data_IF_479483438751
#
_entry.id   IF_479483438751
#
_cell.length_a   1.000
_cell.length_b   1.000
_cell.length_c   1.000
_cell.angle_alpha   90.00
_cell.angle_beta   90.00
_cell.angle_gamma   90.00
#
_symmetry.space_group_name_H-M   'P 1'
#
loop_
_entity.id
_entity.type
_entity.pdbx_description
1 polymer ?
#
# COMPACT_ATOMS: atom_id res chain seq x y z
N UNK A 1 15.17 -1.18 24.33
CA UNK A 1 13.24 -1.44 24.13
C UNK A 1 13.52 -3.05 24.07
N UNK A 2 12.72 -4.45 24.35
CA UNK A 2 12.52 -5.37 24.10
C UNK A 2 12.02 -5.74 22.84
N UNK A 3 12.36 -6.33 21.87
CA UNK A 3 12.03 -6.85 20.57
C UNK A 3 10.53 -7.18 20.55
N UNK A 4 9.55 -7.60 21.92
CA UNK A 4 8.36 -7.76 21.88
C UNK A 4 7.92 -6.01 21.82
N UNK A 5 8.04 -5.39 22.44
CA UNK A 5 7.95 -4.37 22.15
C UNK A 5 7.74 -3.27 21.05
N UNK A 6 8.81 -3.57 20.41
CA UNK A 6 9.04 -3.23 19.20
C UNK A 6 7.61 -4.05 17.75
N UNK A 7 7.47 -5.07 18.32
CA UNK A 7 6.49 -5.92 17.47
C UNK A 7 4.97 -5.45 17.43
N UNK A 8 4.65 -5.48 18.90
CA UNK A 8 3.43 -4.62 19.45
C UNK A 8 3.07 -3.54 18.69
N UNK A 9 4.17 -2.61 19.00
CA UNK A 9 3.95 -0.80 18.02
C UNK A 9 3.72 -1.11 16.95
N UNK A 10 5.02 -2.33 16.49
CA UNK A 10 4.44 -2.56 14.67
C UNK A 10 3.09 -2.69 14.31
N UNK A 11 2.41 -3.56 15.30
CA UNK A 11 1.20 -4.18 14.82
C UNK A 11 -0.08 -3.13 15.27
N UNK A 12 0.58 -2.87 16.19
CA UNK A 12 -0.72 -1.04 16.31
C UNK A 12 -0.40 -0.07 14.94
N UNK A 13 0.23 -0.06 14.58
CA UNK A 13 0.74 0.76 13.47
C UNK A 13 0.68 0.15 12.49
N UNK A 14 0.18 -1.23 12.33
CA UNK A 14 -0.25 -1.79 10.74
C UNK A 14 -1.94 -1.64 11.18
N UNK A 15 -2.26 -1.87 12.28
CA UNK A 15 -3.77 -1.69 12.57
C UNK A 15 -4.27 0.04 12.06
N UNK A 16 -3.75 0.78 12.61
CA UNK A 16 -3.96 1.87 12.35
C UNK A 16 -3.61 2.71 11.03
N UNK A 17 -2.81 2.09 10.20
CA UNK A 17 -2.13 2.09 8.50
C UNK A 17 -3.54 1.54 7.79
N UNK A 18 -3.93 0.57 8.04
CA UNK A 18 -5.18 -0.13 7.74
C UNK A 18 -6.85 0.47 7.75
N UNK A 19 -6.84 1.13 8.78
CA UNK A 19 -8.02 2.17 9.23
C UNK A 19 -7.77 3.27 7.95
N UNK A 20 -6.59 3.21 8.20
CA UNK A 20 -6.30 4.96 7.67
C UNK A 20 -6.20 4.55 5.74
N UNK A 21 -5.81 3.62 5.65
CA UNK A 21 -5.98 3.43 4.15
C UNK A 21 -7.28 3.07 3.99
N UNK A 22 -8.26 3.08 4.26
CA UNK A 22 -9.95 2.27 4.10
C UNK A 22 -10.25 3.83 4.04
N UNK A 23 -9.96 4.76 4.38
CA UNK A 23 -10.61 5.97 3.68
C UNK A 23 -9.94 6.43 2.76
N UNK A 24 -8.59 5.88 1.90
CA UNK A 24 -8.27 6.30 1.08
C UNK A 24 -9.60 6.22 -0.59
N UNK A 25 -9.77 5.54 -0.85
CA UNK A 25 -10.60 5.15 -1.87
C UNK A 25 -11.57 5.66 -1.88
N UNK A 26 -12.82 6.45 -0.63
CA UNK A 26 -13.76 7.05 -0.44
C UNK A 26 -13.54 8.36 -0.68
N UNK A 27 -12.31 9.46 0.13
CA UNK A 27 -11.66 10.26 -0.58
C UNK A 27 -11.67 10.91 -1.38
N UNK A 28 -10.59 9.79 -2.71
CA UNK A 28 -10.24 9.76 -3.54
C UNK A 28 -11.51 9.97 -4.94
N UNK A 29 -12.30 9.21 -4.66
CA UNK A 29 -13.40 8.90 -5.43
C UNK A 29 -14.73 10.56 -5.27
N UNK A 30 -14.19 10.93 -4.35
CA UNK A 30 -14.98 12.05 -3.72
C UNK A 30 -14.36 13.49 -4.93
N UNK A 31 -13.15 13.37 -5.57
CA UNK A 31 -12.47 14.13 -5.92
C UNK A 31 -12.36 14.63 -7.71
N UNK A 32 -12.89 15.27 -7.97
CA UNK A 32 -13.14 15.67 -9.32
C UNK A 32 -11.46 15.46 -10.15
N UNK A 33 -10.43 15.89 -9.31
CA UNK A 33 -9.24 15.69 -10.04
C UNK A 33 -8.83 14.65 -11.15
N UNK A 34 -7.98 14.70 -11.87
CA UNK A 34 -7.59 13.41 -12.54
C UNK A 34 -6.77 12.51 -12.17
N UNK A 35 -7.07 11.07 -11.81
CA UNK A 35 -6.71 9.78 -11.13
C UNK A 35 -4.75 10.08 -10.62
N UNK A 36 -4.07 10.09 -12.12
CA UNK A 36 -2.99 10.86 -12.11
C UNK A 36 -2.35 12.21 -11.58
N UNK A 37 -3.00 12.94 -11.09
CA UNK A 37 -3.40 13.83 -10.81
C UNK A 37 -2.79 14.09 -9.20
N UNK A 38 -4.06 13.09 -8.62
CA UNK A 38 -3.84 12.66 -7.48
C UNK A 38 -2.67 11.97 -7.09
N UNK A 39 -2.77 11.00 -7.75
CA UNK A 39 -1.69 10.14 -7.63
C UNK A 39 -0.16 10.75 -7.46
N UNK A 40 -0.05 11.70 -8.41
CA UNK A 40 1.36 12.67 -8.24
C UNK A 40 1.56 13.78 -6.79
N UNK A 41 0.48 14.29 -6.90
CA UNK A 41 -0.07 15.57 -6.09
C UNK A 41 0.18 14.96 -4.61
N UNK A 42 -0.44 13.52 -3.93
CA UNK A 42 -0.78 12.85 -2.98
C UNK A 42 1.44 13.02 -2.49
N UNK A 43 1.88 11.66 -3.47
CA UNK A 43 3.19 11.80 -3.06
C UNK A 43 4.14 13.28 -2.90
N UNK A 44 4.11 14.34 -4.25
CA UNK A 44 4.85 15.31 -4.37
C UNK A 44 4.68 16.44 -2.97
N UNK A 45 3.39 16.40 -2.12
CA UNK A 45 3.09 16.89 -0.75
C UNK A 45 4.07 16.14 0.01
N UNK A 46 3.56 14.75 -0.12
CA UNK A 46 4.14 13.94 1.45
C UNK A 46 5.85 14.29 1.20
N UNK A 47 6.47 14.28 0.03
CA UNK A 47 8.23 14.65 -0.28
C UNK A 47 8.77 16.16 0.13
N UNK A 48 7.21 16.75 0.19
CA UNK A 48 7.48 18.11 0.58
C UNK A 48 7.36 18.10 1.78
N UNK A 49 6.69 17.77 2.39
CA UNK A 49 6.62 17.93 4.17
C UNK A 49 7.39 16.92 4.59
N UNK A 50 8.59 15.75 4.36
CA UNK A 50 8.83 15.08 4.85
C UNK A 50 10.66 16.11 4.37
N UNK A 51 10.65 16.77 3.38
CA UNK A 51 12.00 17.19 3.09
C UNK A 51 12.97 18.04 4.66
N UNK A 52 12.24 18.91 5.25
CA UNK A 52 13.04 18.81 6.37
C UNK A 52 13.73 17.52 7.45
N UNK A 53 12.63 16.94 7.40
CA UNK A 53 13.56 15.26 8.24
C UNK A 53 14.15 14.83 7.43
N UNK A 54 14.54 14.68 6.01
CA UNK A 54 15.71 14.19 4.75
C UNK A 54 16.38 15.59 5.02
N UNK A 55 16.90 16.48 5.10
CA UNK A 55 17.83 17.25 6.04
C UNK A 55 18.62 17.04 7.03
N UNK A 56 17.08 16.65 7.70
CA UNK A 56 17.80 16.36 9.26
C UNK A 56 18.89 14.86 9.28
N UNK A 57 18.67 13.77 8.04
CA UNK A 57 19.24 12.23 8.51
C UNK A 57 20.22 12.56 6.92
N UNK A 58 20.55 13.83 6.76
CA UNK A 58 21.77 14.15 5.63
C UNK A 58 23.03 12.74 6.05
N UNK A 59 23.52 12.53 7.59
CA UNK A 59 24.63 11.81 7.84
C UNK A 59 24.17 10.89 7.78
N UNK A 60 23.10 9.43 7.99
CA UNK A 60 22.32 9.00 7.82
C UNK A 60 22.97 8.52 6.14
N UNK A 61 22.46 9.10 5.02
CA UNK A 61 22.39 9.51 3.72
C UNK A 61 23.98 9.10 3.56
N UNK A 62 24.85 9.43 3.97
CA UNK A 62 26.23 9.32 3.43
C UNK A 62 26.94 7.91 4.03
N UNK A 63 26.20 7.34 4.94
CA UNK A 63 26.48 6.06 4.99
C UNK A 63 25.94 4.89 4.60
N UNK A 64 25.47 5.42 3.29
CA UNK A 64 24.25 4.32 3.18
C UNK A 64 25.10 3.56 1.84
N UNK A 65 24.94 2.65 1.49
CA UNK A 65 25.58 1.61 0.38
C UNK A 65 24.94 1.79 -0.73
N UNK A 66 25.83 1.77 -1.75
CA UNK A 66 25.10 1.71 -3.32
C UNK A 66 23.66 0.66 -2.97
N UNK A 67 23.43 -0.06 -3.06
CA UNK A 67 22.49 -1.38 -2.17
C UNK A 67 21.36 -0.61 -1.48
N UNK A 68 21.86 -0.25 -0.59
CA UNK A 68 20.64 0.96 -0.12
C UNK A 68 19.66 1.72 -0.68
N UNK A 69 20.64 2.74 -1.35
CA UNK A 69 20.34 3.47 -2.83
C UNK A 69 19.40 3.26 -3.43
N UNK A 70 20.06 2.22 -4.55
CA UNK A 70 19.16 1.91 -5.48
C UNK A 70 18.32 0.72 -4.59
N UNK A 71 17.55 -0.01 -3.73
CA UNK A 71 16.74 -0.47 -3.00
C UNK A 71 15.37 0.73 -2.81
N UNK A 72 15.99 1.59 -2.09
CA UNK A 72 15.23 3.24 -2.09
C UNK A 72 14.53 3.67 -2.98
N UNK A 73 15.62 3.96 -4.13
CA UNK A 73 15.08 4.38 -5.60
C UNK A 73 14.36 3.46 -6.19
N UNK A 74 14.25 1.89 -6.09
CA UNK A 74 13.72 0.93 -6.64
C UNK A 74 12.16 1.10 -5.95
N UNK A 75 12.03 1.03 -4.53
CA UNK A 75 10.81 1.43 -4.20
C UNK A 75 10.31 2.26 -4.83
N UNK A 76 10.78 3.50 -3.87
CA UNK A 76 10.25 4.53 -4.86
C UNK A 76 9.19 4.75 -6.26
N UNK A 77 9.89 3.97 -7.52
CA UNK A 77 9.63 3.83 -8.56
C UNK A 77 8.36 2.80 -8.31
N UNK A 78 8.85 1.49 -7.78
CA UNK A 78 7.61 0.35 -7.64
C UNK A 78 6.49 1.13 -7.00
N UNK A 79 6.64 2.12 -6.05
CA UNK A 79 5.27 2.94 -5.56
C UNK A 79 4.86 4.02 -6.50
N UNK A 80 5.12 4.19 -7.64
CA UNK A 80 4.66 5.14 -8.12
C UNK A 80 4.18 4.66 -8.88
N UNK A 81 4.81 3.51 -9.77
CA UNK A 81 4.34 2.65 -11.00
C UNK A 81 2.88 1.93 -10.54
N UNK A 82 2.59 1.38 -8.96
CA UNK A 82 1.86 0.79 -8.51
C UNK A 82 0.38 1.67 -8.65
N UNK A 83 0.64 3.24 -7.87
CA UNK A 83 -0.28 4.50 -8.25
C UNK A 83 -0.65 4.42 -9.37
N UNK A 84 0.26 5.16 -10.49
CA UNK A 84 0.04 4.68 -12.03
C UNK A 84 -0.59 4.00 -12.59
N UNK A 85 -0.76 2.92 -12.33
CA UNK A 85 -1.80 1.45 -12.62
C UNK A 85 -2.86 1.54 -11.65
N UNK A 86 -2.85 1.06 -10.79
CA UNK A 86 -4.00 1.01 -9.91
C UNK A 86 -5.02 2.24 -9.76
N UNK A 87 -4.47 3.61 -9.68
CA UNK A 87 -5.50 4.55 -9.46
C UNK A 87 -6.35 4.80 -10.81
N UNK A 88 -5.72 4.74 -11.58
CA UNK A 88 -6.81 4.88 -13.19
C UNK A 88 -7.59 3.61 -13.30
N UNK A 89 -7.03 2.61 -12.87
CA UNK A 89 -8.21 0.80 -13.54
C UNK A 89 -9.52 1.54 -12.79
N UNK A 90 -9.32 1.48 -12.10
CA UNK A 90 -10.77 2.57 -11.26
C UNK A 90 -11.94 3.26 -12.14
N UNK A 91 -11.06 3.64 -13.21
CA UNK A 91 -11.53 4.38 -14.37
C UNK A 91 -12.16 3.82 -15.62
N UNK A 92 -11.71 2.48 -15.82
CA UNK A 92 -11.30 1.62 -16.91
C UNK A 92 -12.46 0.32 -16.59
N UNK A 93 -12.39 -0.37 -15.66
CA UNK A 93 -13.02 -1.25 -15.10
C UNK A 93 -14.35 -1.17 -13.73
N UNK A 94 -15.25 -1.52 -13.32
CA UNK A 94 -15.65 -1.41 -12.31
C UNK A 94 -14.73 -1.53 -11.01
N UNK A 95 -15.25 -0.70 -10.11
CA UNK A 95 -14.60 -0.24 -8.56
C UNK A 95 -14.27 -2.18 -7.90
N UNK A 96 -15.64 -2.57 -7.73
CA UNK A 96 -15.49 -4.02 -7.52
C UNK A 96 -14.53 -4.93 -8.25
N UNK A 97 -14.02 -5.07 -9.21
CA UNK A 97 -12.96 -5.77 -10.05
C UNK A 97 -11.41 -5.52 -9.62
N UNK A 98 -11.55 -4.08 -10.04
CA UNK A 98 -10.27 -3.38 -9.47
C UNK A 98 -9.64 -3.77 -7.99
N UNK A 99 -10.62 -3.97 -7.40
CA UNK A 99 -10.15 -3.63 -6.06
C UNK A 99 -10.21 -5.01 -5.88
N UNK A 100 -10.61 -6.04 -6.01
CA UNK A 100 -10.77 -7.39 -6.01
C UNK A 100 -8.99 -7.77 -6.75
N UNK A 101 -8.93 -7.36 -7.81
CA UNK A 101 -7.28 -7.95 -8.32
C UNK A 101 -6.45 -6.96 -7.90
N UNK A 102 -6.27 -6.02 -7.14
CA UNK A 102 -5.42 -5.22 -6.41
C UNK A 102 -5.02 -6.43 -4.99
N UNK A 103 -6.06 -6.35 -4.59
CA UNK A 103 -6.09 -7.71 -3.29
C UNK A 103 -5.05 -8.52 -3.78
N UNK A 104 -5.29 -9.06 -4.87
CA UNK A 104 -4.21 -10.18 -5.42
C UNK A 104 -2.70 -9.72 -4.85
N UNK A 105 -2.11 -8.65 -4.72
CA UNK A 105 -1.33 -8.01 -4.09
C UNK A 105 -0.58 -9.13 -3.52
N UNK A 106 -1.16 -9.86 -2.29
CA UNK A 106 -1.09 -11.15 -0.90
C UNK A 106 -0.09 -12.12 -2.02
N UNK A 107 -0.89 -12.46 -2.59
CA UNK A 107 -0.26 -13.43 -3.78
C UNK A 107 1.09 -13.59 -4.07
N UNK A 108 1.46 -11.66 -4.57
CA UNK A 108 2.14 -11.75 -5.29
C UNK A 108 3.27 -11.94 -4.69
N UNK A 109 3.00 -10.98 -2.95
CA UNK A 109 4.19 -10.69 -2.34
C UNK A 109 4.81 -12.13 -1.79
N UNK A 110 3.49 -13.31 -1.39
CA UNK A 110 3.97 -14.69 -1.34
C UNK A 110 4.91 -15.04 -2.48
N UNK A 111 4.65 -15.28 -3.74
CA UNK A 111 5.40 -15.87 -4.86
C UNK A 111 6.98 -14.80 -4.87
N UNK A 112 7.15 -13.58 -4.68
CA UNK A 112 8.18 -12.51 -4.18
C UNK A 112 8.76 -13.37 -3.26
N UNK A 113 8.48 -13.27 -2.26
CA UNK A 113 8.93 -14.07 -0.77
C UNK A 113 9.41 -15.59 -1.52
N UNK A 114 9.32 -16.61 -2.30
CA UNK A 114 9.01 -17.97 -2.70
C UNK A 114 10.73 -17.43 -3.64
N UNK A 115 10.35 -16.49 -4.31
CA UNK A 115 11.29 -16.64 -5.43
C UNK A 115 13.08 -16.15 -4.54
N UNK A 116 12.45 -15.44 -3.73
CA UNK A 116 13.72 -14.50 -2.99
C UNK A 116 13.87 -15.70 -1.45
N UNK A 117 13.49 -17.13 -2.32
CA UNK A 117 14.39 -18.35 -1.40
C UNK A 117 13.43 -18.93 0.27
N UNK A 118 12.43 -17.68 0.54
CA UNK A 118 11.53 -18.18 1.57
C UNK A 118 10.45 -19.19 1.01
N UNK A 119 10.16 -20.32 1.90
CA UNK A 119 9.06 -21.44 1.86
C UNK A 119 8.26 -20.59 2.40
N UNK A 120 6.79 -20.39 1.90
CA UNK A 120 5.47 -20.11 2.87
C UNK A 120 5.11 -21.50 3.54
N UNK A 121 4.50 -21.33 4.27
CA UNK A 121 4.08 -22.86 4.61
C UNK A 121 2.47 -23.20 4.48
N UNK A 122 2.35 -24.40 4.16
CA UNK A 122 0.90 -24.35 3.86
C UNK A 122 -0.15 -23.22 4.35
N UNK A 123 -0.11 -23.50 5.92
CA UNK A 123 -1.59 -22.29 6.36
C UNK A 123 -0.96 -20.97 6.14
N UNK A 124 0.12 -20.48 5.42
CA UNK A 124 -0.21 -19.25 4.97
C UNK A 124 -0.70 -18.98 3.82
N UNK A 125 -0.33 -19.69 2.81
CA UNK A 125 -1.56 -20.05 1.53
C UNK A 125 -3.06 -19.98 1.66
N UNK A 126 -3.48 -21.49 2.80
CA UNK A 126 -4.38 -21.54 3.48
C UNK A 126 -5.29 -19.87 3.61
N UNK A 127 -4.16 -19.66 4.53
CA UNK A 127 -5.07 -17.89 5.00
C UNK A 127 -5.51 -17.15 3.67
N UNK A 128 -3.85 -16.95 2.98
CA UNK A 128 -4.66 -16.11 1.31
C UNK A 128 -5.74 -16.47 0.57
N UNK A 129 -5.69 -17.77 0.82
CA UNK A 129 -7.23 -18.27 -0.24
C UNK A 129 -8.09 -17.87 0.61
N UNK A 130 -8.13 -17.88 1.99
CA UNK A 130 -9.71 -17.80 3.05
C UNK A 130 -9.94 -16.06 2.55
N UNK A 131 -9.18 -15.49 2.99
CA UNK A 131 -8.46 -14.03 2.89
C UNK A 131 -9.17 -13.67 1.43
N UNK A 132 -8.84 -14.31 0.10
CA UNK A 132 -9.13 -13.85 -1.19
C UNK A 132 -10.45 -13.68 -1.46
N UNK A 133 -11.06 -15.05 -0.66
CA UNK A 133 -12.66 -15.84 -0.91
C UNK A 133 -13.39 -14.47 -0.39
N UNK A 134 -12.74 -13.71 1.14
CA UNK A 134 -13.88 -13.18 1.43
C UNK A 134 -13.67 -11.77 0.92
N UNK A 135 -13.16 -11.17 -0.04
CA UNK A 135 -12.77 -10.52 -0.95
C UNK A 135 -13.79 -10.42 -2.65
N UNK A 136 -13.58 -11.32 -2.56
CA UNK A 136 -14.57 -11.70 -3.63
C UNK A 136 -16.13 -12.05 -3.07
N UNK A 137 -16.07 -12.52 -2.11
CA UNK A 137 -18.16 -12.44 -1.62
C UNK A 137 -18.19 -11.07 -1.03
N UNK A 138 -17.23 -10.50 -1.00
CA UNK A 138 -17.59 -8.76 -0.49
C UNK A 138 -17.84 -8.25 -1.88
N UNK A 139 -16.93 -7.97 -2.23
CA UNK A 139 -17.10 -7.52 -3.99
C UNK A 139 -17.97 -7.98 -4.99
N UNK A 140 -18.39 -9.06 -5.13
CA UNK A 140 -18.99 -10.14 -5.81
C UNK A 140 -17.91 -10.38 -6.71
N UNK A 141 -19.01 -11.31 -7.83
CA UNK A 141 -17.94 -11.22 -9.58
C UNK A 141 -18.78 -10.41 -10.83
N UNK A 142 -18.17 -9.75 -11.13
CA UNK A 142 -18.18 -8.72 -11.62
C UNK A 142 -17.05 -9.38 -12.81
N UNK A 143 -17.33 -9.96 -13.98
CA UNK A 143 -17.22 -10.13 -15.14
C UNK A 143 -17.35 -9.00 -16.16
N UNK A 144 -16.61 -8.04 -17.06
CA UNK A 144 -16.77 -7.64 -17.83
C UNK A 144 -15.70 -7.70 -18.82
N UNK A 145 -16.08 -8.30 -20.03
CA UNK A 145 -15.26 -8.55 -21.22
C UNK A 145 -14.61 -7.42 -22.41
N UNK A 146 -15.69 -6.34 -21.82
CA UNK A 146 -15.32 -5.22 -22.74
C UNK A 146 -13.60 -5.02 -22.62
N UNK A 147 -13.15 -4.24 -24.10
CA UNK A 147 -11.86 -3.97 -24.07
C UNK A 147 -11.35 -2.83 -22.94
N UNK A 148 -12.16 -2.00 -23.03
CA UNK A 148 -11.78 -1.24 -22.08
C UNK A 148 -11.88 -1.72 -20.48
N UNK A 149 -12.81 -2.46 -19.87
CA UNK A 149 -12.68 -3.14 -18.89
C UNK A 149 -11.39 -4.24 -18.30
N UNK A 150 -10.80 -4.82 -19.59
CA UNK A 150 -9.46 -6.11 -19.91
C UNK A 150 -8.58 -4.81 -19.53
N UNK A 151 -8.44 -3.50 -19.83
CA UNK A 151 -7.12 -2.38 -19.49
C UNK A 151 -7.81 -2.41 -18.18
N UNK A 152 -8.35 -2.34 -17.18
CA UNK A 152 -8.44 -1.60 -16.21
C UNK A 152 -8.33 -3.22 -15.01
N UNK A 153 -8.52 -4.08 -15.15
CA UNK A 153 -7.98 -5.03 -15.12
C UNK A 153 -6.82 -5.36 -14.73
N UNK A 154 -6.05 -5.28 -16.36
CA UNK A 154 -4.77 -5.69 -16.33
C UNK A 154 -3.95 -4.07 -15.74
N UNK A 155 -4.60 -3.15 -15.45
CA UNK A 155 -4.14 -2.35 -14.47
C UNK A 155 -4.02 -2.64 -13.44
N UNK A 156 -4.85 -2.71 -12.66
CA UNK A 156 -5.20 -3.54 -11.59
C UNK A 156 -4.22 -4.48 -10.86
N UNK A 157 -4.15 -5.61 -11.80
CA UNK A 157 -3.21 -6.66 -11.21
C UNK A 157 -1.86 -6.17 -11.35
N UNK A 158 -1.30 -5.49 -12.59
CA UNK A 158 0.33 -4.47 -12.64
C UNK A 158 0.07 -3.61 -11.41
N UNK A 159 -0.92 -3.07 -11.34
CA UNK A 159 -0.76 -2.40 -9.48
C UNK A 159 -0.76 -3.38 -8.61
N UNK A 160 -1.28 -4.06 -7.95
CA UNK A 160 -1.23 -5.41 -7.30
C UNK A 160 0.42 -6.23 -7.45
N UNK A 161 1.38 -5.99 -8.50
CA UNK A 161 2.49 -6.56 -8.71
C UNK A 161 3.54 -5.37 -8.10
N UNK A 162 3.01 -4.01 -8.41
CA UNK A 162 3.84 -3.37 -7.74
C UNK A 162 4.13 -2.83 -6.86
N UNK A 163 2.63 -3.09 -5.93
CA UNK A 163 2.70 -2.48 -4.18
C UNK A 163 3.27 -3.91 -3.72
N UNK A 164 3.35 -5.29 -4.09
CA UNK A 164 3.44 -6.32 -3.89
C UNK A 164 5.97 -6.35 -3.89
N UNK A 165 5.83 -6.09 -5.19
CA UNK A 165 6.99 -5.26 -5.40
C UNK A 165 7.81 -4.62 -4.17
N UNK A 166 7.10 -3.26 -4.26
CA UNK A 166 7.47 -2.08 -3.48
C UNK A 166 7.73 -2.77 -1.95
N UNK A 167 6.95 -3.57 -1.35
CA UNK A 167 6.78 -3.83 -0.22
C UNK A 167 8.08 -4.71 0.18
N UNK A 168 7.97 -6.10 -0.88
CA UNK A 168 9.44 -6.38 -0.67
C UNK A 168 10.47 -5.75 -0.53
N UNK A 169 10.82 -5.14 -1.54
CA UNK A 169 12.12 -4.32 -1.11
C UNK A 169 11.89 -3.55 -0.10
N UNK A 170 11.24 -3.10 0.55
CA UNK A 170 10.64 -1.97 1.30
C UNK A 170 11.72 -2.74 2.82
N UNK A 171 10.75 -4.35 2.53
CA UNK A 171 11.00 -5.30 3.75
C UNK A 171 12.06 -5.46 3.72
N UNK A 172 13.19 -5.62 3.25
CA UNK A 172 14.97 -5.69 2.91
C UNK A 172 15.05 -4.42 3.49
N UNK A 173 14.77 -3.54 3.50
CA UNK A 173 15.88 -1.96 3.42
C UNK A 173 15.46 -1.63 5.25
N UNK A 174 13.97 -1.55 5.43
CA UNK A 174 13.43 -1.02 6.11
C UNK A 174 14.28 -1.29 7.50
N UNK A 175 13.93 -2.16 8.07
CA UNK A 175 15.26 -2.67 9.10
C UNK A 175 16.30 -1.76 9.99
N UNK A 176 17.07 -1.51 8.11
CA UNK A 176 18.45 -0.72 8.73
C UNK A 176 18.48 0.20 8.46
N UNK A 177 16.84 1.13 8.68
CA UNK A 177 16.62 2.86 8.47
C UNK A 177 16.14 3.35 8.51
N UNK A 178 16.07 4.56 9.62
CA UNK A 178 14.66 5.80 10.12
C UNK A 178 13.40 5.35 9.19
N UNK A 179 12.51 5.13 9.62
CA UNK A 179 11.27 5.42 9.05
C UNK A 179 10.90 6.51 8.03
N UNK A 180 11.32 7.41 8.41
CA UNK A 180 11.34 8.94 8.05
C UNK A 180 12.69 9.17 6.66
N UNK A 181 13.85 8.92 6.95
CA UNK A 181 14.67 8.63 6.25
C UNK A 181 14.43 7.73 4.75
N UNK A 182 13.68 6.39 4.98
CA UNK A 182 12.96 5.64 4.09
C UNK A 182 12.12 6.16 3.15
N UNK A 183 11.29 6.90 4.04
CA UNK A 183 9.43 7.23 2.92
C UNK A 183 9.82 8.37 2.44
N UNK A 184 11.11 8.98 3.07
CA UNK A 184 10.97 10.63 2.84
C UNK A 184 11.87 10.27 0.82
N UNK A 185 12.67 9.67 0.88
CA UNK A 185 13.29 9.33 -0.30
C UNK A 185 12.39 8.75 -1.45
N UNK A 186 11.28 7.31 -0.48
CA UNK A 186 10.63 6.88 -1.26
C UNK A 186 9.59 7.67 -2.39
N UNK A 187 9.08 8.63 -0.81
CA UNK A 187 7.77 9.38 -1.92
C UNK A 187 8.39 10.32 -2.81
N UNK A 188 9.75 11.12 -2.70
CA UNK A 188 10.31 11.82 -3.60
C UNK A 188 10.40 10.99 -5.03
N UNK A 189 11.13 10.26 -4.93
CA UNK A 189 11.12 9.26 -6.33
C UNK A 189 9.87 9.04 -6.86
N UNK A 190 9.03 8.20 -5.69
CA UNK A 190 7.37 7.77 -6.43
C UNK A 190 6.68 9.31 -6.80
N UNK A 191 6.80 10.65 -6.31
CA UNK A 191 6.77 11.49 -6.76
C UNK A 191 6.92 12.02 -8.09
N UNK A 192 8.35 12.08 -8.62
CA UNK A 192 8.95 12.16 -9.89
C UNK A 192 8.79 10.95 -10.72
N UNK A 193 8.85 9.69 -10.27
CA UNK A 193 7.53 8.79 -11.43
C UNK A 193 6.61 9.08 -11.98
N UNK A 194 5.71 9.37 -10.62
CA UNK A 194 4.65 9.97 -11.07
C UNK A 194 4.50 11.37 -11.95
N UNK A 195 5.13 12.51 -11.47
CA UNK A 195 5.61 13.51 -12.67
C UNK A 195 5.66 12.94 -14.02
N UNK A 196 6.71 12.00 -14.78
CA UNK A 196 7.18 11.48 -15.51
C UNK A 196 6.20 11.71 -16.32
N UNK A 197 5.27 10.39 -15.58
CA UNK A 197 4.05 9.65 -16.46
C UNK A 197 3.15 10.90 -16.35
N UNK A 198 2.52 11.65 -15.82
CA UNK A 198 1.84 12.41 -16.12
C UNK A 198 1.99 13.88 -17.45
N UNK A 199 3.29 14.06 -17.27
CA UNK A 199 3.60 14.91 -18.02
C UNK A 199 3.77 14.27 -19.77
N UNK A 200 3.92 12.87 -19.62
CA UNK A 200 3.94 12.23 -20.76
C UNK A 200 2.53 11.52 -21.37
N UNK A 201 1.82 11.44 -20.16
CA UNK A 201 0.26 11.15 -20.53
C UNK A 201 -0.69 12.79 -20.57
N UNK A 202 0.27 13.77 -20.88
CA UNK A 202 -0.20 15.37 -20.41
C UNK A 202 -2.00 15.83 -19.48
N UNK A 203 -1.38 14.97 -18.71
CA UNK A 203 -2.24 15.30 -17.43
C UNK A 203 -1.92 16.41 -16.66
N UNK A 204 -3.38 17.03 -17.06
CA UNK A 204 -3.33 18.39 -16.03
C UNK A 204 -3.12 18.44 -14.24
N UNK A 205 -1.90 19.19 -14.46
CA UNK A 205 -1.55 19.04 -12.66
C UNK A 205 -2.20 20.33 -11.94
N UNK A 206 -2.77 21.27 -12.52
CA UNK A 206 -3.40 22.96 -12.10
C UNK A 206 -4.48 22.62 -12.43
N UNK A 207 -5.06 23.71 -11.81
CA UNK A 207 -6.22 24.09 -12.05
C UNK A 207 -7.90 23.42 -11.41
N UNK A 208 -7.24 22.77 -10.70
CA UNK A 208 -8.29 21.98 -9.83
C UNK A 208 -8.78 22.76 -8.85
N UNK A 209 -10.53 22.23 -8.30
CA UNK A 209 -11.38 23.18 -7.51
C UNK A 209 -10.40 23.09 -6.07
N UNK A 210 -11.21 23.91 -5.27
CA UNK A 210 -10.36 24.28 -3.91
C UNK A 210 -10.78 23.41 -3.16
N UNK A 211 -12.57 22.53 -3.26
CA UNK A 211 -12.47 20.84 -2.49
C UNK A 211 -11.28 19.81 -3.09
N UNK A 212 -11.03 19.52 -4.53
CA UNK A 212 -9.99 18.68 -4.99
C UNK A 212 -9.01 18.52 -4.14
N UNK A 213 -8.48 19.94 -4.29
CA UNK A 213 -7.17 20.31 -3.42
C UNK A 213 -7.23 19.68 -1.79
N UNK A 214 -8.81 20.31 -0.83
CA UNK A 214 -8.67 20.10 0.25
C UNK A 214 -8.50 18.48 0.61
N UNK A 215 -9.57 17.68 -0.82
CA UNK A 215 -9.57 16.07 -0.42
C UNK A 215 -7.93 15.44 -0.86
N UNK A 216 -7.01 16.50 -1.70
CA UNK A 216 -6.04 15.76 -1.80
C UNK A 216 -5.11 15.81 -0.50
N UNK A 217 -5.07 17.37 0.20
CA UNK A 217 -4.53 16.82 0.86
C UNK A 217 -4.84 16.22 2.28
N UNK A 218 -6.00 15.92 2.29
CA UNK A 218 -6.75 14.90 3.26
C UNK A 218 -6.26 13.55 2.87
N UNK A 219 -6.53 13.39 1.78
CA UNK A 219 -6.11 11.58 1.16
C UNK A 219 -4.01 11.96 1.26
N UNK A 220 -3.59 12.34 1.42
CA UNK A 220 -1.92 12.79 1.71
C UNK A 220 -1.64 12.32 3.01
N UNK A 221 -2.54 13.44 4.18
CA UNK A 221 -2.62 13.38 5.62
C UNK A 221 -2.67 11.64 6.07
N UNK A 222 -4.13 11.61 5.28
CA UNK A 222 -4.67 9.99 6.39
C UNK A 222 -3.77 9.07 5.25
N UNK A 223 -3.95 8.98 3.86
CA UNK A 223 -3.64 7.45 3.22
C UNK A 223 -2.32 7.54 3.19
N UNK A 224 -1.26 8.60 2.93
CA UNK A 224 -0.41 8.24 2.71
C UNK A 224 1.00 8.28 4.14
N UNK A 225 0.29 9.72 5.16
CA UNK A 225 0.94 9.67 6.31
C UNK A 225 0.66 8.13 7.54
N UNK A 226 -0.84 8.72 7.58
CA UNK A 226 -1.42 7.22 8.46
C UNK A 226 -1.63 6.05 8.10
N UNK A 227 -1.22 5.93 6.51
CA UNK A 227 -1.77 4.60 6.28
C UNK A 227 0.07 4.55 5.66
N UNK A 228 0.55 4.95 4.58
CA UNK A 228 1.71 4.05 3.61
C UNK A 228 2.95 4.00 4.59
N UNK A 229 3.21 5.44 5.46
CA UNK A 229 4.36 5.24 6.14
C UNK A 229 4.61 4.75 7.53
N UNK A 230 2.82 4.28 8.05
CA UNK A 230 2.92 2.99 9.18
C UNK A 230 2.77 1.88 8.74
N UNK A 231 2.12 1.54 7.12
CA UNK A 231 2.72 0.02 6.79
C UNK A 231 4.05 0.06 6.40
N UNK A 232 5.14 1.04 5.97
CA UNK A 232 6.15 0.84 6.01
C UNK A 232 7.11 0.90 7.24
N UNK A 233 6.67 1.23 8.34
CA UNK A 233 6.98 1.19 9.82
C UNK A 233 6.49 -0.45 10.38
N UNK A 234 5.50 -1.11 9.96
CA UNK A 234 5.62 -2.74 10.12
C UNK A 234 6.14 -3.45 9.07
N UNK A 235 6.49 -3.29 8.24
CA UNK A 235 7.69 -3.95 7.66
C UNK A 235 9.25 -3.99 8.03
N UNK A 236 9.28 -3.64 9.13
CA UNK A 236 10.20 -3.62 9.89
C UNK A 236 10.33 -4.91 11.01
N UNK A 237 9.15 -5.66 11.38
CA UNK A 237 8.87 -6.82 12.05
C UNK A 237 8.05 -7.62 11.42
N UNK A 238 7.39 -7.04 10.27
CA UNK A 238 6.61 -8.35 9.33
C UNK A 238 7.04 -8.03 8.07
N UNK A 239 6.49 -9.58 7.50
CA UNK A 239 6.74 -9.82 6.23
C UNK A 239 5.79 -9.12 5.22
N UNK A 240 6.21 -8.64 4.02
CA UNK A 240 5.45 -8.27 2.74
C UNK A 240 4.25 -8.64 2.51
N UNK A 241 4.35 -10.40 2.69
CA UNK A 241 2.90 -10.80 2.84
C UNK A 241 1.60 -10.70 3.76
N UNK A 242 2.61 -10.71 5.54
CA UNK A 242 1.86 -10.45 6.59
C UNK A 242 1.26 -8.67 6.48
N UNK A 243 1.97 -8.12 5.95
CA UNK A 243 1.44 -6.58 5.63
C UNK A 243 0.50 -6.52 4.45
N UNK A 244 0.60 -7.25 3.81
CA UNK A 244 -0.49 -7.21 1.99
C UNK A 244 -1.56 -7.86 2.36
N UNK A 245 -1.21 -8.90 3.16
CA UNK A 245 -2.77 -9.14 3.55
C UNK A 245 -3.76 -8.54 4.65
N UNK A 246 -2.83 -7.70 5.24
CA UNK A 246 -3.57 -7.12 6.43
C UNK A 246 -4.12 -6.04 5.39
N UNK A 247 -3.68 -5.02 4.85
CA UNK A 247 -4.43 -4.69 4.05
C UNK A 247 -5.32 -4.90 3.19
N UNK A 248 -6.03 -6.21 3.30
CA UNK A 248 -7.43 -6.85 2.85
C UNK A 248 -8.38 -6.31 3.97
N UNK A 249 -8.19 -5.53 4.84
CA UNK A 249 -9.26 -5.56 6.00
C UNK A 249 -9.62 -4.04 5.12
N UNK A 250 -8.81 -2.86 4.51
CA UNK A 250 -9.51 -2.15 3.50
C UNK A 250 -10.66 -1.99 3.21
N UNK A 251 -10.78 -3.25 2.50
CA UNK A 251 -12.28 -3.19 1.88
C UNK A 251 -13.28 -3.31 2.47
N UNK A 252 -13.26 -4.14 3.84
CA UNK A 252 -14.87 -3.65 4.75
C UNK A 252 -14.54 -2.43 5.18
N UNK A 253 -13.30 -1.95 5.94
CA UNK A 253 -13.04 -0.61 6.07
C UNK A 253 -13.16 0.58 5.42
N UNK A 254 -13.29 0.39 3.87
CA UNK A 254 -13.94 1.30 2.91
C UNK A 254 -15.81 1.14 2.95
N UNK A 255 -16.04 0.29 2.62
CA UNK A 255 -17.31 -0.75 3.14
C UNK A 255 -18.27 0.13 4.08
N UNK A 256 -17.58 0.23 5.05
CA UNK A 256 -17.67 1.05 6.47
C UNK A 256 -17.67 2.39 5.97
N UNK A 257 -16.87 3.13 6.00
CA UNK A 257 -16.64 4.14 5.41
C UNK A 257 -18.01 5.00 4.85
N UNK A 258 -18.03 3.92 3.32
CA UNK A 258 -19.20 4.84 2.49
C UNK A 258 -20.47 4.25 3.01
N UNK A 259 -20.26 3.61 4.06
CA UNK A 259 -22.13 3.46 4.87
C UNK A 259 -22.24 4.38 5.35
N UNK A 260 -21.20 5.19 5.91
CA UNK A 260 -21.11 6.44 7.24
C UNK A 260 -21.37 7.88 6.38
N UNK A 261 -20.22 7.69 5.22
CA UNK A 261 -20.09 9.22 4.75
C UNK A 261 -21.28 9.23 3.67
N UNK A 262 -21.18 8.62 2.48
CA UNK A 262 -22.07 8.98 1.56
C UNK A 262 -23.23 8.08 1.76
N UNK A 263 -23.66 7.19 3.19
CA UNK A 263 -25.01 6.58 3.22
C UNK A 263 -25.28 5.63 2.43
N UNK A 264 -24.26 5.14 2.05
CA UNK A 264 -24.10 3.51 0.83
C UNK A 264 -24.70 2.56 1.61
N UNK A 265 -25.96 1.76 1.61
CA UNK A 265 -26.32 0.25 1.84
C UNK A 265 -25.15 -0.21 1.95
N UNK A 266 -24.08 -0.84 3.16
CA UNK A 266 -23.64 -2.17 2.72
C UNK A 266 -24.36 -3.79 2.64
N UNK A 267 -23.58 -3.48 1.86
CA UNK A 267 -23.84 -5.24 1.37
C UNK A 267 -23.76 -6.26 2.18
N UNK A 268 -24.82 -7.00 1.95
CA UNK A 268 -25.49 -8.42 3.67
C UNK A 268 -24.30 -9.06 3.45
N UNK A 269 -23.26 -9.42 2.54
CA UNK A 269 -22.14 -9.97 2.17
C UNK A 269 -21.36 -9.14 3.40
N UNK A 270 -20.87 -8.14 4.43
CA UNK A 270 -20.10 -7.33 4.54
C UNK A 270 -19.33 -8.15 5.69
N UNK A 271 -20.37 -8.61 6.63
CA UNK A 271 -19.91 -9.10 8.10
C UNK A 271 -19.14 -10.54 7.47
N UNK A 272 -19.74 -11.27 7.16
CA UNK A 272 -19.38 -12.38 6.43
C UNK A 272 -18.10 -12.81 5.91
N UNK A 273 -17.75 -11.86 4.76
CA UNK A 273 -16.68 -11.21 4.34
C UNK A 273 -15.35 -10.76 4.88
N UNK A 274 -15.48 -9.93 6.32
CA UNK A 274 -14.90 -9.45 7.09
C UNK A 274 -13.92 -10.63 7.93
N UNK A 275 -15.11 -11.74 8.52
CA UNK A 275 -14.63 -12.36 8.76
C UNK A 275 -13.89 -13.63 8.13
N UNK A 276 -14.28 -13.81 6.98
CA UNK A 276 -13.08 -14.62 6.33
C UNK A 276 -11.46 -14.02 5.78
N UNK A 277 -12.05 -12.75 5.91
CA UNK A 277 -10.53 -11.62 5.69
C UNK A 277 -9.82 -11.67 6.64
N UNK A 278 -10.28 -11.28 8.22
CA UNK A 278 -10.08 -11.37 9.53
C UNK A 278 -9.15 -13.18 9.81
N UNK A 279 -9.61 -14.07 9.24
CA UNK A 279 -9.60 -15.42 10.10
C UNK A 279 -8.65 -15.73 8.89
N UNK A 280 -8.45 -15.59 7.72
CA UNK A 280 -6.87 -15.84 6.68
C UNK A 280 -5.80 -14.65 6.90
N UNK A 281 -6.17 -13.44 7.81
CA UNK A 281 -5.07 -12.96 7.96
C UNK A 281 -4.60 -13.66 9.40
N UNK A 282 -5.55 -13.45 10.55
CA UNK A 282 -4.80 -14.08 11.45
C UNK A 282 -3.77 -15.94 11.45
N UNK A 283 -4.72 -16.55 10.42
CA UNK A 283 -3.93 -17.41 9.95
C UNK A 283 -2.57 -17.29 9.72
N UNK A 284 -2.54 -16.83 8.88
CA UNK A 284 -1.33 -15.86 8.08
C UNK A 284 -0.19 -15.70 9.20
N UNK A 285 -0.88 -14.48 10.65
CA UNK A 285 0.11 -13.23 11.19
C UNK A 285 0.57 -14.79 12.23
N UNK A 286 -0.21 -16.03 12.38
CA UNK A 286 0.65 -17.24 13.27
C UNK A 286 1.51 -17.93 12.49
N UNK A 287 1.64 -17.89 11.53
CA UNK A 287 2.75 -18.28 10.95
C UNK A 287 3.95 -17.57 10.55
N UNK A 288 3.99 -16.16 10.92
CA UNK A 288 4.56 -15.44 10.90
C UNK A 288 6.02 -15.98 12.03
N UNK A 289 7.32 -15.67 11.72
CA UNK A 289 8.57 -16.02 12.68
C UNK A 289 8.81 -14.90 12.80
N UNK A 290 9.04 -14.38 14.49
CA UNK A 290 10.06 -13.13 15.05
C UNK A 290 11.06 -13.03 14.11
N UNK A 291 11.19 -11.86 13.38
CA UNK A 291 12.61 -11.33 12.69
C UNK A 291 13.64 -11.14 13.92
N UNK A 292 14.31 -12.22 13.88
CA UNK A 292 15.55 -11.84 14.43
C UNK A 292 16.39 -10.39 14.27
N UNK A 293 16.07 -8.73 14.69
CA UNK A 293 16.90 -7.74 14.58
C UNK A 293 18.14 -8.30 14.99
N UNK A 294 18.88 -8.51 13.87
CA UNK A 294 20.51 -8.67 13.99
C UNK A 294 21.20 -7.60 15.08
N UNK A 295 21.50 -8.29 16.27
CA UNK A 295 21.94 -7.30 17.36
C UNK A 295 23.15 -7.12 17.10
N UNK A 296 24.11 -7.49 16.15
CA UNK A 296 25.47 -7.43 15.34
C UNK A 296 25.86 -6.06 14.44
N UNK A 297 24.48 -4.99 13.78
CA UNK A 297 24.00 -3.98 13.78
C UNK A 297 24.63 -2.82 14.51
N UNK A 298 25.03 -3.11 15.68
CA UNK A 298 25.21 -2.15 16.84
C UNK A 298 26.42 -2.08 17.36
N UNK A 299 27.55 -2.58 16.86
CA UNK A 299 28.83 -2.51 17.63
C UNK A 299 29.62 -1.49 16.59
N UNK A 300 30.64 -1.22 17.28
CA UNK A 300 31.26 0.63 16.60
C UNK A 300 32.25 0.26 16.49
#
# INVERSE_FOLDING_TARGET
MSSATHRRTDLLALVVAVGAVSLSGPIMTATAAPALGIAFWRNAIAAVVMLPLLLRHRNTYRELTRKQWLSMVLAGVLLGLHFAAWIPSLRFTSIAASTALVATQVVWAAIFAYLAGHRAPRAEWIGIAISLLGVVLLTGIDISLTPRALIGDALALLGAMGSAAYMSVGQRVRPSLPLTAYTGVVYAVSAVTLLIICLAGSVPLTGYSANSWLLIAAVTLVAQFGGHSLLNMALRSFSATAVSIAILCEMPGSTLVGWVWPGQTPPLALLPAALLIVGGIVLVLRTEQPKELDSDAVTP
#
